data_IF_732563237075
#
_entry.id   IF_732563237075
#
_cell.length_a   1.000
_cell.length_b   1.000
_cell.length_c   1.000
_cell.angle_alpha   90.00
_cell.angle_beta   90.00
_cell.angle_gamma   90.00
#
_symmetry.space_group_name_H-M   'P 1'
#
loop_
_entity.id
_entity.type
_entity.pdbx_description
1 polymer ?
#
# COMPACT_ATOMS: atom_id res chain seq x y z
N UNK A 1 13.95 31.37 22.05
CA UNK A 1 13.30 31.26 20.71
C UNK A 1 11.76 31.16 20.51
N UNK A 2 11.53 31.74 20.03
CA UNK A 2 10.09 30.73 19.58
C UNK A 2 9.87 30.42 18.57
N UNK A 3 9.14 29.43 19.15
CA UNK A 3 8.84 27.96 18.12
C UNK A 3 8.14 28.71 17.13
N UNK A 4 8.79 28.84 15.77
CA UNK A 4 7.75 29.14 14.53
C UNK A 4 6.58 29.10 14.32
N UNK A 5 5.88 29.76 13.72
CA UNK A 5 4.04 29.48 13.74
C UNK A 5 3.67 28.49 12.82
N UNK A 6 2.62 27.82 13.45
CA UNK A 6 2.32 26.45 12.95
C UNK A 6 1.91 26.71 11.20
N UNK A 7 1.53 27.74 10.89
CA UNK A 7 1.48 28.38 9.49
C UNK A 7 2.95 27.70 8.95
N UNK A 8 4.34 28.28 9.41
CA UNK A 8 5.58 28.00 8.78
C UNK A 8 6.06 26.65 8.83
N UNK A 9 5.73 25.74 9.73
CA UNK A 9 5.92 24.58 9.92
C UNK A 9 5.07 23.67 9.00
N UNK A 10 3.76 24.17 9.01
CA UNK A 10 3.01 23.66 7.71
C UNK A 10 3.35 24.21 6.09
N UNK A 11 3.99 24.91 5.92
CA UNK A 11 4.65 25.41 4.84
C UNK A 11 5.87 24.68 4.48
N UNK A 12 6.60 24.89 5.19
CA UNK A 12 8.10 23.58 5.78
C UNK A 12 8.01 22.20 5.32
N UNK A 13 6.65 21.64 6.24
CA UNK A 13 6.43 20.39 5.99
C UNK A 13 6.01 20.13 4.69
N UNK A 14 5.30 20.86 3.96
CA UNK A 14 4.39 20.76 2.31
C UNK A 14 5.61 20.83 1.36
N UNK A 15 7.02 21.70 1.67
CA UNK A 15 8.02 21.79 1.06
C UNK A 15 9.01 20.51 0.43
N UNK A 16 9.17 19.57 1.80
CA UNK A 16 9.56 18.35 1.43
C UNK A 16 8.52 17.44 0.87
N UNK A 17 7.39 17.60 0.03
CA UNK A 17 6.70 16.98 -0.62
C UNK A 17 7.61 15.43 -1.52
N UNK A 18 7.46 14.24 -1.17
CA UNK A 18 7.89 12.99 -2.09
C UNK A 18 6.76 13.65 -3.44
N UNK A 19 7.41 13.73 -4.57
CA UNK A 19 6.75 13.89 -5.53
C UNK A 19 6.96 12.77 -6.56
N UNK A 20 7.33 11.19 -5.93
CA UNK A 20 7.26 10.30 -6.67
C UNK A 20 6.08 9.61 -7.04
N UNK A 21 5.84 8.83 -8.14
CA UNK A 21 3.95 8.60 -8.31
C UNK A 21 4.15 7.49 -7.20
N UNK A 22 2.89 7.60 -6.66
CA UNK A 22 2.40 6.58 -5.48
C UNK A 22 1.21 6.30 -5.51
N UNK A 23 0.83 5.51 -5.39
CA UNK A 23 -0.44 4.91 -4.85
C UNK A 23 -1.11 4.00 -3.57
N UNK A 24 -2.24 4.52 -3.27
CA UNK A 24 -2.52 4.20 -1.58
C UNK A 24 -4.10 3.20 -1.34
N UNK A 25 -3.90 2.28 -1.58
CA UNK A 25 -5.44 1.81 -0.98
C UNK A 25 -5.51 1.89 0.55
N UNK A 26 -6.90 2.40 0.88
CA UNK A 26 -7.00 2.60 2.25
C UNK A 26 -8.49 1.25 2.65
N UNK A 27 -8.28 1.19 3.90
CA UNK A 27 -9.01 0.13 4.32
C UNK A 27 -8.97 -1.13 3.18
N UNK A 28 -8.09 -1.91 2.94
CA UNK A 28 -8.24 -3.06 2.03
C UNK A 28 -8.27 -4.30 3.40
N UNK A 29 -9.33 -4.92 2.96
CA UNK A 29 -10.07 -6.13 3.70
C UNK A 29 -9.05 -7.23 3.43
N UNK A 30 -7.79 -7.29 4.03
CA UNK A 30 -7.22 -7.82 4.11
C UNK A 30 -5.86 -8.00 5.22
N UNK A 31 -5.26 -8.91 6.04
CA UNK A 31 -4.47 -8.34 7.24
C UNK A 31 -2.87 -7.97 6.59
N UNK A 32 -2.05 -7.08 7.28
CA UNK A 32 -0.80 -6.86 7.17
C UNK A 32 -0.24 -7.68 6.78
N UNK A 33 0.08 -9.13 7.58
CA UNK A 33 0.97 -9.79 7.10
C UNK A 33 0.82 -10.64 5.81
N UNK A 34 -0.83 -10.76 4.96
CA UNK A 34 -1.05 -11.42 4.13
C UNK A 34 -0.79 -10.29 2.73
N UNK A 35 -1.04 -9.20 2.74
CA UNK A 35 -0.55 -8.31 1.66
C UNK A 35 1.21 -8.25 1.89
N UNK A 36 2.05 -8.25 2.97
CA UNK A 36 3.44 -8.15 3.21
C UNK A 36 3.96 -9.17 2.07
N UNK A 37 3.53 -10.54 3.10
CA UNK A 37 3.87 -11.70 1.44
C UNK A 37 3.92 -10.98 0.11
N UNK A 38 2.83 -10.50 -0.05
CA UNK A 38 3.05 -9.92 -1.54
C UNK A 38 3.73 -9.01 -1.91
N UNK A 39 3.63 -7.92 -1.33
CA UNK A 39 4.70 -6.90 -1.20
C UNK A 39 6.00 -6.99 -1.50
N UNK A 40 6.35 -8.43 -0.86
CA UNK A 40 7.85 -8.26 0.01
C UNK A 40 8.63 -8.81 -1.85
N UNK A 41 7.62 -9.27 -2.32
CA UNK A 41 7.92 -10.12 -3.93
C UNK A 41 7.90 -10.23 -4.73
N UNK A 42 7.95 -8.26 -4.95
CA UNK A 42 7.58 -7.57 -5.62
C UNK A 42 8.38 -6.11 -5.55
N UNK A 43 8.93 -5.57 -4.25
CA UNK A 43 9.65 -4.68 -4.16
C UNK A 43 11.08 -5.17 -4.41
N UNK A 44 11.95 -3.52 -4.95
CA UNK A 44 12.71 -3.34 -5.87
C UNK A 44 12.72 -4.03 -7.25
N UNK A 45 11.74 -4.21 -7.87
CA UNK A 45 11.24 -4.85 -9.02
C UNK A 45 10.88 -4.30 -9.93
N UNK A 46 11.28 -4.18 -11.27
CA UNK A 46 10.67 -3.46 -12.67
C UNK A 46 9.23 -3.72 -12.77
N UNK A 47 8.50 -2.80 -12.61
CA UNK A 47 7.01 -2.70 -13.06
C UNK A 47 6.15 -3.88 -14.05
N UNK A 48 6.90 -4.34 -15.24
CA UNK A 48 6.43 -5.57 -15.94
C UNK A 48 6.41 -6.85 -15.23
N UNK A 49 7.88 -7.02 -14.19
CA UNK A 49 7.94 -8.13 -13.57
C UNK A 49 6.98 -8.35 -12.42
N UNK A 50 6.50 -6.94 -11.28
CA UNK A 50 5.85 -7.00 -10.16
C UNK A 50 4.50 -7.54 -11.44
N UNK A 51 3.96 -6.52 -11.80
CA UNK A 51 2.70 -7.39 -12.88
C UNK A 51 2.93 -8.82 -13.08
N UNK A 52 3.69 -9.27 -13.64
CA UNK A 52 3.62 -10.85 -13.69
C UNK A 52 3.55 -11.16 -12.90
N UNK A 53 4.20 -10.99 -11.82
CA UNK A 53 4.63 -11.63 -10.21
C UNK A 53 2.88 -11.32 -9.42
N UNK A 54 2.66 -10.58 -9.26
CA UNK A 54 1.27 -10.19 -8.73
C UNK A 54 -0.16 -11.29 -9.70
N UNK A 55 -0.23 -11.06 -11.03
CA UNK A 55 -1.02 -11.68 -11.82
C UNK A 55 -1.02 -13.27 -11.36
N UNK A 56 0.10 -13.75 -11.61
CA UNK A 56 0.53 -15.22 -11.17
C UNK A 56 -0.15 -15.71 -9.98
N UNK A 57 0.10 -14.97 -8.98
CA UNK A 57 0.13 -15.32 -7.25
C UNK A 57 -1.62 -15.48 -7.21
N UNK A 58 -1.63 -16.48 -6.44
CA UNK A 58 -3.10 -17.14 -6.56
C UNK A 58 -3.44 -16.66 -5.34
N UNK A 59 -2.87 -15.79 -4.09
CA UNK A 59 -3.31 -14.93 -2.74
C UNK A 59 -3.93 -13.99 -3.01
N UNK A 60 -5.47 -13.94 -2.73
CA UNK A 60 -6.35 -12.79 -2.44
C UNK A 60 -5.56 -11.27 -2.72
N UNK A 61 -4.85 -11.31 -1.26
CA UNK A 61 -3.96 -10.13 -1.72
C UNK A 61 -3.68 -9.79 -2.78
N UNK A 62 -2.96 -10.43 -3.99
CA UNK A 62 -2.39 -10.23 -4.89
C UNK A 62 -3.66 -9.38 -5.92
N UNK A 63 -4.55 -9.82 -5.93
CA UNK A 63 -5.40 -8.91 -7.06
C UNK A 63 -5.66 -7.68 -6.09
N UNK A 64 -5.55 -7.53 -5.00
CA UNK A 64 -5.98 -6.08 -4.35
C UNK A 64 -4.40 -5.06 -4.84
N UNK A 65 -3.26 -5.99 -4.62
CA UNK A 65 -2.18 -5.07 -5.29
C UNK A 65 -1.69 -4.92 -6.87
N UNK A 66 -2.45 -5.86 -7.44
CA UNK A 66 -2.07 -5.59 -8.80
C UNK A 66 -3.08 -4.48 -9.28
N UNK A 67 -4.06 -4.34 -8.99
CA UNK A 67 -4.82 -2.95 -9.10
C UNK A 67 -4.21 -2.28 -8.58
N UNK A 68 -3.69 -1.99 -7.30
CA UNK A 68 -3.36 -0.54 -6.84
C UNK A 68 -1.62 0.06 -7.37
N UNK A 69 -0.84 -1.57 -8.10
CA UNK A 69 0.45 -1.43 -8.82
C UNK A 69 -0.14 -0.49 -10.23
N UNK A 70 -1.50 -1.06 -11.31
CA UNK A 70 -1.60 -0.26 -12.66
C UNK A 70 -2.45 1.18 -12.33
N UNK A 71 -3.15 1.24 -11.12
CA UNK A 71 -3.05 2.75 -10.42
C UNK A 71 -1.65 3.95 -10.42
N UNK A 72 -0.48 2.98 -9.54
CA UNK A 72 0.53 4.12 -9.29
C UNK A 72 1.01 4.03 -11.01
N UNK A 73 1.12 3.10 -11.98
CA UNK A 73 1.35 3.35 -12.89
C UNK A 73 0.75 4.25 -13.74
N UNK A 74 -0.65 4.58 -13.89
CA UNK A 74 -1.24 5.39 -14.89
C UNK A 74 -1.15 6.68 -13.81
N UNK A 75 -0.76 6.70 -13.02
CA UNK A 75 -0.32 8.12 -11.88
C UNK A 75 0.95 8.80 -12.78
N UNK A 76 1.97 7.74 -12.53
CA UNK A 76 3.35 7.48 -13.27
C UNK A 76 3.28 8.43 -14.43
N UNK A 77 2.55 7.68 -15.38
CA UNK A 77 2.30 8.39 -16.94
C UNK A 77 1.45 9.77 -17.63
N UNK A 78 0.58 9.71 -16.18
CA UNK A 78 -0.36 10.71 -16.69
C UNK A 78 -0.06 12.41 -15.90
N UNK A 79 0.50 12.05 -14.27
CA UNK A 79 0.70 12.94 -13.56
C UNK A 79 2.22 13.39 -13.99
N UNK A 80 3.37 12.36 -13.90
CA UNK A 80 4.47 12.82 -14.16
C UNK A 80 5.84 12.96 -15.81
N UNK A 81 4.80 11.96 -16.18
CA UNK A 81 5.35 12.14 -17.52
C UNK A 81 5.78 10.91 -17.88
N UNK A 82 6.20 10.00 -16.88
CA UNK A 82 7.19 8.79 -16.46
C UNK A 82 6.86 7.36 -17.97
N UNK A 83 7.64 7.00 -18.12
CA UNK A 83 7.68 5.71 -19.03
C UNK A 83 7.66 5.05 -18.45
N UNK A 84 6.56 3.89 -18.74
CA UNK A 84 5.93 2.51 -17.63
C UNK A 84 7.13 1.61 -18.09
N UNK A 85 8.28 1.74 -18.76
CA UNK A 85 9.55 0.51 -18.89
C UNK A 85 10.08 0.84 -18.17
N UNK A 86 10.66 1.99 -17.68
CA UNK A 86 11.84 2.55 -16.80
C UNK A 86 11.56 3.01 -15.22
N UNK A 87 9.91 2.06 -15.16
CA UNK A 87 9.59 2.06 -13.78
C UNK A 87 9.90 0.83 -13.09
N UNK A 88 9.93 1.25 -11.24
CA UNK A 88 10.49 0.13 -11.05
C UNK A 88 9.64 0.37 -9.68
N UNK A 89 9.70 -0.87 -8.08
CA UNK A 89 9.08 -0.73 -7.47
C UNK A 89 10.02 0.04 -6.30
N UNK A 90 9.88 1.29 -5.87
CA UNK A 90 10.91 1.98 -4.82
C UNK A 90 10.73 1.54 -3.79
N UNK A 91 9.22 1.86 -3.41
CA UNK A 91 8.75 1.57 -1.87
C UNK A 91 7.45 1.01 -2.17
N UNK A 92 7.42 -0.32 -0.89
CA UNK A 92 5.92 -0.20 -1.21
C UNK A 92 5.81 -1.19 0.44
N UNK A 93 4.97 -0.81 1.64
CA UNK A 93 4.40 -1.08 2.68
C UNK A 93 3.02 -1.36 3.02
N UNK A 94 2.74 -2.07 3.91
CA UNK A 94 1.31 -1.85 4.39
C UNK A 94 1.07 -1.56 6.07
N UNK A 95 0.45 -0.81 6.43
CA UNK A 95 0.12 -0.42 7.50
C UNK A 95 -0.54 -0.73 7.94
N UNK A 96 -1.42 -1.28 9.68
CA UNK A 96 -2.18 -1.50 10.01
C UNK A 96 -3.36 -0.41 10.22
N UNK A 97 -4.69 -1.42 9.70
CA UNK A 97 -5.81 -0.47 9.79
C UNK A 97 -6.57 -0.83 10.70
N UNK A 98 -8.06 -0.61 10.64
CA UNK A 98 -8.95 -0.59 11.88
C UNK A 98 -9.60 -2.23 11.96
N UNK A 99 -9.64 -3.00 13.01
CA UNK A 99 -10.16 -3.89 13.17
C UNK A 99 -11.62 -4.68 13.66
N UNK A 100 -12.26 -5.31 12.81
CA UNK A 100 -13.93 -5.41 13.14
C UNK A 100 -13.64 -6.61 13.85
N UNK A 101 -14.18 -6.51 14.72
CA UNK A 101 -14.52 -7.46 15.88
C UNK A 101 -15.55 -8.28 15.82
N UNK A 102 -15.55 -9.75 15.53
CA UNK A 102 -16.97 -10.42 15.84
C UNK A 102 -16.85 -11.67 16.89
N UNK A 103 -17.81 -12.25 17.19
CA UNK A 103 -18.07 -13.51 18.24
C UNK A 103 -18.30 -14.53 17.66
N UNK A 104 -17.70 -15.64 18.04
CA UNK A 104 -18.30 -16.91 17.25
C UNK A 104 -18.38 -17.58 19.13
N UNK A 105 -20.19 -18.20 18.98
CA UNK A 105 -20.34 -19.06 20.53
C UNK A 105 -19.59 -20.00 19.86
N UNK A 106 -19.33 -20.87 21.13
CA UNK A 106 -18.63 -22.07 21.54
C UNK A 106 -19.17 -23.05 22.75
N UNK A 107 -18.67 -24.15 23.12
CA UNK A 107 -19.66 -24.64 23.75
C UNK A 107 -18.97 -24.03 25.34
N UNK A 108 -20.21 -24.88 25.88
CA UNK A 108 -19.84 -24.71 28.02
C UNK A 108 -20.35 -22.91 27.76
N UNK A 109 -20.94 -22.31 26.87
CA UNK A 109 -21.16 -20.14 26.79
C UNK A 109 -20.04 -19.90 26.76
N UNK A 110 -18.96 -20.24 26.22
CA UNK A 110 -17.55 -19.41 25.68
C UNK A 110 -18.39 -18.95 24.34
N UNK A 111 -17.68 -17.76 24.48
CA UNK A 111 -17.52 -16.82 23.65
C UNK A 111 -15.99 -16.37 22.94
N UNK A 112 -15.69 -16.73 21.06
CA UNK A 112 -14.56 -16.58 20.90
C UNK A 112 -14.58 -15.52 19.98
N UNK A 113 -13.28 -14.40 20.38
CA UNK A 113 -13.23 -13.57 19.32
C UNK A 113 -12.64 -13.96 18.17
N UNK A 114 -13.31 -13.48 16.82
CA UNK A 114 -12.88 -13.25 15.60
C UNK A 114 -12.58 -11.94 15.15
N UNK A 115 -11.27 -11.59 14.88
CA UNK A 115 -10.88 -10.00 14.48
C UNK A 115 -11.19 -10.43 12.68
N UNK A 116 -11.52 -9.79 11.95
CA UNK A 116 -11.64 -9.32 10.49
C UNK A 116 -10.46 -8.00 10.49
N UNK A 117 -9.22 -8.27 9.93
CA UNK A 117 -7.94 -6.86 10.00
C UNK A 117 -8.67 -6.55 8.66
N UNK A 118 -8.12 -5.42 8.81
CA UNK A 118 -7.88 -4.36 7.50
C UNK A 118 -6.45 -3.84 7.58
N UNK A 119 -6.06 -3.44 6.33
CA UNK A 119 -4.38 -2.73 6.04
C UNK A 119 -4.67 -1.70 5.12
N UNK A 120 -3.66 -0.85 5.49
CA UNK A 120 -3.48 0.33 4.35
C UNK A 120 -2.39 -0.09 3.61
N UNK A 121 -2.81 -0.23 1.96
CA UNK A 121 -1.37 -0.86 1.30
C UNK A 121 -0.69 0.59 0.35
N UNK A 122 0.55 1.12 0.45
CA UNK A 122 0.79 2.23 -0.10
C UNK A 122 2.02 1.46 -1.66
N UNK A 123 2.15 1.92 -2.64
CA UNK A 123 3.26 1.48 -3.35
C UNK A 123 3.75 2.81 -3.76
N UNK A 124 5.09 3.21 -3.89
CA UNK A 124 5.52 4.06 -4.43
C UNK A 124 6.69 3.96 -5.47
N UNK A 125 6.59 4.30 -6.60
CA UNK A 125 7.38 4.08 -8.15
C UNK A 125 8.52 5.11 -8.45
N UNK A 126 9.50 4.55 -8.86
CA UNK A 126 10.17 5.62 -9.29
C UNK A 126 11.12 4.99 -10.58
N UNK A 127 11.52 6.03 -11.39
CA UNK A 127 12.71 5.59 -12.54
C UNK A 127 13.73 5.41 -12.57
N UNK A 128 14.31 4.50 -13.12
CA UNK A 128 15.69 4.25 -13.58
C UNK A 128 15.99 4.90 -14.49
#
# INVERSE_FOLDING_TARGET
>A
MAKGHRSQIKRERNEVRDTRPSAKLSYARVSVQKACFVLDAIRGKDVQTALAIVTYNPRYASSLVKKLLESAIANAENNNGMKAENLYVAECYANKGPTMKRIRPRAQGRAYRIEKRMSHITIVLDER
#
